data_IF_944871292302
#
_entry.id   IF_944871292302
#
_cell.length_a   1.000
_cell.length_b   1.000
_cell.length_c   1.000
_cell.angle_alpha   90.00
_cell.angle_beta   90.00
_cell.angle_gamma   90.00
#
_symmetry.space_group_name_H-M   'P 1'
#
loop_
_entity.id
_entity.type
_entity.pdbx_description
1 polymer ?
#
# COMPACT_ATOMS: atom_id res chain seq x y z
N UNK A 1 5.97 4.58 -12.49
CA UNK A 1 7.11 3.77 -11.54
C UNK A 1 6.81 2.19 -11.70
N UNK A 2 8.05 1.05 -11.42
CA UNK A 2 7.28 -0.16 -11.35
C UNK A 2 8.38 -1.05 -10.26
N UNK A 3 7.79 -1.51 -9.00
CA UNK A 3 8.67 -2.32 -8.33
C UNK A 3 8.29 -3.45 -8.18
N UNK A 4 9.33 -4.00 -8.04
CA UNK A 4 9.08 -5.93 -8.05
C UNK A 4 9.30 -6.15 -6.73
N UNK A 5 8.95 -7.16 -6.14
CA UNK A 5 9.30 -7.79 -4.95
C UNK A 5 8.47 -8.75 -4.38
N UNK A 6 9.39 -9.91 -3.73
CA UNK A 6 8.69 -11.19 -3.30
C UNK A 6 8.02 -10.63 -2.08
N UNK A 7 6.72 -11.13 -1.18
CA UNK A 7 5.80 -10.41 -0.47
C UNK A 7 5.28 -12.01 0.23
N UNK A 8 6.15 -11.72 1.83
CA UNK A 8 5.23 -12.43 2.79
C UNK A 8 4.99 -11.76 3.95
N UNK A 9 5.25 -10.60 4.04
CA UNK A 9 5.03 -9.96 4.81
C UNK A 9 5.02 -8.19 4.40
N UNK A 10 3.97 -7.81 5.81
CA UNK A 10 3.48 -6.10 5.14
C UNK A 10 4.59 -5.16 4.64
N UNK A 11 4.57 -4.80 3.27
CA UNK A 11 5.04 -3.55 3.16
C UNK A 11 4.70 -2.58 2.13
N UNK A 12 5.23 -1.18 2.18
CA UNK A 12 4.95 -0.39 1.96
C UNK A 12 6.20 0.21 0.94
N UNK A 13 5.27 1.17 -0.04
CA UNK A 13 6.33 1.92 -1.17
C UNK A 13 5.63 3.38 -0.24
N UNK A 14 6.49 3.82 -0.41
CA UNK A 14 6.29 5.33 0.39
C UNK A 14 7.13 6.66 -0.25
N UNK A 15 6.59 7.79 0.39
CA UNK A 15 7.23 9.23 0.18
C UNK A 15 6.73 9.84 1.65
N UNK A 16 7.78 11.04 2.01
CA UNK A 16 7.64 11.46 3.01
C UNK A 16 9.08 12.72 2.73
N UNK A 17 8.29 13.96 3.40
CA UNK A 17 9.54 14.87 3.44
C UNK A 17 10.12 14.58 5.07
N UNK A 18 11.81 14.60 4.20
CA UNK A 18 13.02 14.15 5.03
C UNK A 18 13.08 12.83 5.13
N UNK A 19 14.59 12.23 5.24
CA UNK A 19 15.04 10.84 6.47
C UNK A 19 14.25 10.58 7.46
N UNK A 20 13.36 11.31 7.86
CA UNK A 20 12.99 11.04 9.08
C UNK A 20 11.71 10.17 8.86
N UNK A 21 11.65 8.36 9.53
CA UNK A 21 10.66 7.62 9.78
C UNK A 21 10.87 6.51 10.96
N UNK A 22 11.01 6.61 12.41
CA UNK A 22 10.53 5.99 13.03
C UNK A 22 9.40 5.35 13.97
N UNK A 23 8.33 5.71 13.30
CA UNK A 23 7.05 5.42 13.67
C UNK A 23 7.29 4.11 14.51
N UNK A 24 6.03 3.44 15.27
CA UNK A 24 5.71 2.55 16.05
C UNK A 24 5.94 0.91 15.36
N UNK A 25 6.00 0.27 15.70
CA UNK A 25 6.05 -1.09 14.40
C UNK A 25 4.80 -1.70 14.94
N UNK A 26 4.24 -2.96 14.01
CA UNK A 26 3.40 -3.67 13.59
C UNK A 26 2.61 -3.04 12.77
N UNK A 27 1.01 -2.81 13.07
CA UNK A 27 0.60 -1.97 12.46
C UNK A 27 0.37 -0.65 11.64
N UNK A 28 1.34 -0.14 12.96
CA UNK A 28 2.12 1.38 12.50
C UNK A 28 2.88 1.61 10.92
N UNK A 29 3.57 0.35 10.66
CA UNK A 29 4.32 0.43 9.33
C UNK A 29 5.21 1.02 9.51
N UNK A 30 5.70 1.25 10.64
CA UNK A 30 7.25 2.32 11.33
C UNK A 30 6.67 3.94 10.46
N UNK A 31 5.49 4.11 10.19
CA UNK A 31 4.97 5.46 9.42
C UNK A 31 4.45 6.25 10.68
N UNK A 32 3.42 5.85 11.78
CA UNK A 32 3.31 6.56 12.54
C UNK A 32 3.89 6.32 14.17
N UNK A 33 3.80 6.99 14.79
CA UNK A 33 3.99 7.41 16.05
C UNK A 33 2.19 6.98 17.32
N UNK A 34 2.73 5.54 17.35
CA UNK A 34 1.78 5.44 18.66
C UNK A 34 1.18 5.87 19.73
N UNK A 35 1.79 6.85 19.74
CA UNK A 35 1.85 7.79 21.15
C UNK A 35 1.12 9.16 20.35
N UNK A 36 1.38 9.67 19.28
CA UNK A 36 0.84 11.01 18.36
C UNK A 36 0.25 10.57 17.21
N UNK A 37 -0.53 10.33 16.57
CA UNK A 37 -1.04 9.96 15.69
C UNK A 37 -1.13 11.52 14.69
N UNK A 38 -1.11 12.35 15.17
CA UNK A 38 -1.57 13.72 14.52
C UNK A 38 -0.48 14.53 13.36
N UNK A 39 0.72 13.99 13.77
CA UNK A 39 1.93 14.58 13.16
C UNK A 39 2.68 13.78 12.20
N UNK A 40 1.92 13.13 11.43
CA UNK A 40 2.59 12.41 9.91
C UNK A 40 2.68 13.14 9.36
N UNK A 41 3.55 13.17 8.31
CA UNK A 41 3.46 13.55 6.54
C UNK A 41 4.18 12.54 6.12
N UNK A 42 3.11 11.95 4.94
CA UNK A 42 3.46 10.97 4.35
C UNK A 42 2.46 10.37 3.03
N UNK A 43 2.74 9.53 2.33
CA UNK A 43 1.67 9.12 1.02
C UNK A 43 2.61 7.60 1.43
N UNK A 44 1.93 6.74 1.41
CA UNK A 44 2.07 5.37 1.45
C UNK A 44 1.06 4.48 0.63
N UNK A 45 1.68 3.34 -0.03
CA UNK A 45 1.12 2.69 -0.88
C UNK A 45 1.07 1.34 0.19
N UNK A 46 0.47 0.74 0.72
CA UNK A 46 0.65 -0.65 2.01
C UNK A 46 0.04 -1.83 0.71
N UNK A 47 0.86 -2.71 1.13
CA UNK A 47 0.31 -4.09 0.73
C UNK A 47 0.01 -4.99 2.13
N UNK A 48 -1.00 -5.02 2.35
CA UNK A 48 -1.24 -5.88 3.87
C UNK A 48 -1.39 -6.78 3.90
N UNK A 49 -0.84 -8.01 4.50
CA UNK A 49 -0.93 -9.24 4.78
C UNK A 49 -1.65 -9.66 5.42
N UNK A 50 -2.40 -8.72 6.33
CA UNK A 50 -3.09 -8.87 7.83
C UNK A 50 -4.88 -8.29 8.23
N UNK A 51 -5.05 -8.83 8.44
CA UNK A 51 -6.57 -8.22 9.00
C UNK A 51 -5.99 -7.57 10.10
N UNK A 52 -6.27 -5.97 10.40
CA UNK A 52 -6.15 -5.94 11.81
C UNK A 52 -7.41 -4.19 11.93
N UNK A 53 -8.36 -4.92 12.44
CA UNK A 53 -9.64 -4.73 13.12
C UNK A 53 -9.74 -2.97 13.19
N UNK A 54 -8.22 -2.58 14.16
CA UNK A 54 -7.88 -1.47 14.40
C UNK A 54 -7.72 -0.20 13.86
N UNK A 55 -7.77 -0.70 12.81
CA UNK A 55 -6.61 -0.24 11.15
C UNK A 55 -8.19 0.08 10.59
N UNK A 56 -9.04 -0.90 10.67
CA UNK A 56 -10.49 -0.86 9.54
C UNK A 56 -9.87 -1.69 8.28
N UNK A 57 -9.09 -2.26 8.48
CA UNK A 57 -8.36 -3.42 7.52
C UNK A 57 -9.88 -4.18 7.07
N UNK A 58 -10.27 -4.37 5.28
CA UNK A 58 -10.95 -4.39 5.08
C UNK A 58 -11.19 -6.07 4.90
N UNK A 59 -9.82 -6.56 4.82
CA UNK A 59 -9.50 -8.12 4.43
C UNK A 59 -8.20 -8.34 5.32
N UNK A 60 -7.66 -9.67 4.70
CA UNK A 60 -6.41 -9.84 5.31
C UNK A 60 -5.59 -10.10 3.85
N UNK A 61 -5.97 -9.26 2.57
CA UNK A 61 -4.92 -9.27 1.25
C UNK A 61 -5.32 -8.04 0.63
N UNK A 62 -4.85 -6.95 1.09
CA UNK A 62 -5.34 -5.37 0.86
C UNK A 62 -4.30 -4.88 -0.04
N UNK A 63 -4.41 -4.03 -0.66
CA UNK A 63 -3.15 -2.66 -1.13
C UNK A 63 -4.48 -1.45 -0.61
N UNK A 64 -3.23 -0.98 -0.15
CA UNK A 64 -4.17 0.64 0.72
C UNK A 64 -3.27 1.41 0.14
N UNK A 65 -3.70 2.88 0.69
CA UNK A 65 -3.36 4.25 -0.03
C UNK A 65 -3.31 5.21 1.18
N UNK A 66 -2.35 5.41 2.00
CA UNK A 66 -1.88 5.77 3.21
C UNK A 66 -1.57 7.80 3.07
N UNK A 67 -2.36 8.35 3.69
CA UNK A 67 -2.14 9.83 3.43
C UNK A 67 -2.04 10.02 4.96
N UNK A 68 -0.77 10.66 5.31
CA UNK A 68 -0.85 11.46 7.09
C UNK A 68 -1.07 10.12 8.10
N UNK A 69 -1.99 9.13 7.84
CA UNK A 69 -2.93 8.31 8.83
C UNK A 69 -2.19 6.43 8.02
N UNK A 70 -2.46 5.82 8.62
CA UNK A 70 -2.40 4.33 8.37
C UNK A 70 -4.03 3.88 8.24
N UNK A 71 -5.04 4.20 8.49
CA UNK A 71 -6.00 4.04 7.84
C UNK A 71 -6.06 4.67 6.37
N UNK A 72 -6.15 3.57 5.74
CA UNK A 72 -6.30 3.67 4.44
C UNK A 72 -7.66 4.65 3.61
N UNK A 73 -7.28 5.42 3.26
CA UNK A 73 -8.17 6.19 2.64
C UNK A 73 -8.84 5.33 1.35
N UNK A 74 -8.44 4.29 0.81
CA UNK A 74 -9.09 3.30 -0.25
C UNK A 74 -8.24 2.28 -0.29
N UNK A 75 -9.18 1.55 0.10
CA UNK A 75 -8.48 -0.09 -0.06
C UNK A 75 -8.97 -0.57 -1.62
N UNK A 76 -8.39 -1.90 -1.77
CA UNK A 76 -8.82 -2.96 -3.04
C UNK A 76 -8.10 -4.18 -2.19
N UNK A 77 -9.32 -4.99 -1.94
CA UNK A 77 -8.60 -6.62 -2.33
C UNK A 77 -7.77 -7.19 -3.03
N UNK A 78 -6.82 -7.74 -3.30
CA UNK A 78 -5.78 -8.14 -4.21
C UNK A 78 -6.31 -9.57 -4.56
N UNK A 79 -6.58 -10.21 -4.21
CA UNK A 79 -7.30 -11.67 -4.42
C UNK A 79 -8.46 -11.55 -5.88
N UNK A 80 -9.39 -10.58 -5.71
CA UNK A 80 -10.23 -9.97 -6.31
C UNK A 80 -9.43 -10.01 -8.02
N UNK A 81 -7.96 -10.00 -7.81
CA UNK A 81 -7.60 -9.80 -9.10
C UNK A 81 -6.26 -10.97 -9.36
N UNK A 82 -6.48 -11.94 -8.60
CA UNK A 82 -5.82 -13.37 -8.57
C UNK A 82 -4.40 -13.16 -8.04
N UNK A 83 -4.12 -12.37 -7.46
CA UNK A 83 -3.27 -12.26 -6.33
C UNK A 83 -3.05 -12.22 -4.98
N UNK A 84 -2.50 -13.34 -4.49
CA UNK A 84 -2.54 -13.74 -3.25
C UNK A 84 -1.31 -13.18 -2.87
N UNK A 85 -0.89 -11.81 -1.39
CA UNK A 85 -0.43 -11.25 -1.14
C UNK A 85 0.73 -12.34 -0.34
N UNK A 86 0.03 -12.99 0.58
CA UNK A 86 0.91 -14.06 1.21
C UNK A 86 1.38 -15.42 0.74
N UNK A 87 1.45 -15.72 -0.60
CA UNK A 87 1.69 -16.47 -1.34
C UNK A 87 3.30 -16.95 -1.67
N UNK A 88 4.50 -15.75 -1.41
CA UNK A 88 5.55 -15.69 -1.49
C UNK A 88 6.30 -15.60 -2.88
N UNK A 89 5.61 -15.63 -3.84
CA UNK A 89 5.39 -15.25 -5.18
C UNK A 89 6.14 -13.89 -5.51
N UNK A 90 6.70 -13.53 -6.23
CA UNK A 90 7.30 -12.71 -7.15
C UNK A 90 6.27 -12.11 -7.65
N UNK A 91 5.93 -10.17 -6.92
CA UNK A 91 4.80 -9.49 -7.10
C UNK A 91 5.80 -8.68 -8.10
N UNK A 92 5.29 -8.27 -9.36
CA UNK A 92 5.75 -6.97 -9.80
C UNK A 92 4.14 -5.59 -9.81
N UNK A 93 4.39 -4.42 -9.58
CA UNK A 93 3.46 -3.62 -8.80
C UNK A 93 4.21 -2.48 -9.57
N UNK A 94 2.78 -1.84 -10.58
CA UNK A 94 2.93 -0.36 -11.08
C UNK A 94 2.28 0.46 -10.16
N UNK A 95 2.82 1.63 -9.73
CA UNK A 95 2.34 3.19 -9.33
C UNK A 95 2.48 4.24 -10.15
N UNK A 96 1.19 4.29 -11.01
CA UNK A 96 1.26 5.60 -11.70
C UNK A 96 0.51 6.41 -10.90
N UNK A 97 0.99 7.93 -11.35
CA UNK A 97 0.86 9.28 -11.03
C UNK A 97 1.05 10.17 -11.86
N UNK A 98 -0.50 10.63 -12.10
CA UNK A 98 -0.72 11.90 -13.25
C UNK A 98 -1.43 13.05 -12.14
N UNK A 99 -0.09 13.91 -12.65
CA UNK A 99 -0.30 14.99 -11.55
C UNK A 99 -1.71 15.99 -12.16
N UNK A 100 -2.17 16.07 -13.34
CA UNK A 100 -2.61 16.93 -14.22
C UNK A 100 -4.39 16.83 -13.44
N UNK A 101 -4.43 15.13 -13.22
CA UNK A 101 -5.61 14.61 -12.06
C UNK A 101 -5.76 14.12 -11.37
N UNK A 102 -4.83 14.81 -10.73
CA UNK A 102 -4.33 14.08 -9.19
C UNK A 102 -4.76 13.06 -9.77
N UNK A 103 -3.98 12.18 -10.15
CA UNK A 103 -4.97 10.53 -10.62
C UNK A 103 -3.67 9.58 -10.18
N UNK A 104 -3.60 8.58 -8.84
CA UNK A 104 -3.74 7.40 -8.80
C UNK A 104 -3.91 6.45 -9.72
N UNK A 105 -3.70 5.64 -9.83
CA UNK A 105 -3.65 3.81 -10.33
C UNK A 105 -2.50 2.93 -9.92
N UNK A 106 -2.77 1.88 -9.63
CA UNK A 106 -2.29 0.98 -8.94
C UNK A 106 -2.09 -0.32 -9.20
N UNK A 107 -1.30 -0.77 -9.91
CA UNK A 107 -1.82 -2.20 -10.95
C UNK A 107 -0.69 -3.56 -10.10
N UNK A 108 -0.73 -4.67 -9.83
CA UNK A 108 -0.80 -5.82 -9.55
C UNK A 108 -0.58 -7.12 -10.22
N UNK A 109 0.72 -8.05 -10.28
CA UNK A 109 0.77 -9.28 -11.28
C UNK A 109 1.82 -9.73 -10.95
N UNK A 110 1.59 -11.31 -11.29
CA UNK A 110 2.93 -12.17 -11.21
C UNK A 110 3.86 -12.25 -12.28
N UNK A 111 2.88 -11.42 -13.17
CA UNK A 111 3.94 -11.62 -14.88
C UNK A 111 4.84 -10.24 -14.58
N UNK A 112 5.55 -9.74 -15.36
CA UNK A 112 6.69 -8.96 -15.70
C UNK A 112 5.97 -8.09 -16.79
N UNK A 113 4.55 -8.02 -17.11
CA UNK A 113 3.86 -6.86 -17.94
C UNK A 113 2.90 -6.45 -17.06
N UNK A 114 2.64 -5.40 -17.15
CA UNK A 114 1.13 -4.47 -16.42
C UNK A 114 0.23 -4.76 -16.95
N UNK A 115 -0.48 -4.96 -15.86
CA UNK A 115 -2.38 -5.25 -16.41
C UNK A 115 -2.81 -4.11 -17.08
N UNK A 116 -3.91 -4.41 -17.89
CA UNK A 116 -4.95 -3.28 -18.22
C UNK A 116 -5.54 -2.22 -17.26
N UNK A 117 -6.09 -3.44 -16.65
CA UNK A 117 -6.68 -2.55 -15.50
C UNK A 117 -6.04 -3.05 -14.47
N UNK A 118 -6.10 -1.60 -13.55
CA UNK A 118 -5.56 -1.26 -12.04
C UNK A 118 -6.52 -1.94 -11.26
N UNK A 119 -5.49 -2.24 -10.02
CA UNK A 119 -6.43 -2.58 -8.71
C UNK A 119 -6.81 -1.58 -7.83
N UNK A 120 -6.33 -0.61 -8.20
CA UNK A 120 -6.71 0.59 -7.05
C UNK A 120 -6.59 1.71 -7.97
N UNK A 121 -7.92 3.16 -8.07
CA UNK A 121 -7.94 4.04 -8.58
C UNK A 121 -8.42 4.95 -7.75
N UNK A 122 -8.31 6.32 -7.51
CA UNK A 122 -7.66 7.09 -6.66
C UNK A 122 -7.79 8.54 -7.83
N UNK A 123 -8.94 9.44 -7.43
CA UNK A 123 -9.14 10.64 -8.10
C UNK A 123 -9.60 11.77 -7.24
#
# INVERSE_FOLDING_TARGET
MSVRRRLETVWPFFLSPNNQKLGSSGGYLGFVNSSQLSKNKFIAIEFDTKQDLHFNDPDEDHVGLDIDNIVSIKTANSILRGVNLKGGNLITTWIDYKNEKKKLKIFLSYLSFKPRVPLLSVV
#
